data_IF_569103068309
#
_entry.id   IF_569103068309
#
_cell.length_a   1.000
_cell.length_b   1.000
_cell.length_c   1.000
_cell.angle_alpha   90.00
_cell.angle_beta   90.00
_cell.angle_gamma   90.00
#
_symmetry.space_group_name_H-M   'P 1'
#
loop_
_entity.id
_entity.type
_entity.pdbx_description
1 polymer ?
#
# COMPACT_ATOMS: atom_id res chain seq x y z
N UNK A 1 4.41 4.93 6.86
CA UNK A 1 4.63 4.75 5.17
C UNK A 1 4.86 2.77 5.56
N UNK A 2 6.50 2.67 6.39
CA UNK A 2 7.33 1.40 5.96
C UNK A 2 6.37 0.43 6.81
N UNK A 3 5.36 0.52 7.47
CA UNK A 3 4.75 -0.33 8.89
C UNK A 3 3.97 -1.03 8.25
N UNK A 4 3.02 -0.32 6.91
CA UNK A 4 2.20 -0.90 6.26
C UNK A 4 2.58 -1.59 5.19
N UNK A 5 3.72 -1.59 4.67
CA UNK A 5 4.13 -2.55 3.46
C UNK A 5 5.01 -3.45 4.12
N UNK A 6 5.38 -3.30 5.09
CA UNK A 6 5.47 -4.65 6.28
C UNK A 6 4.67 -5.79 6.31
N UNK A 7 3.68 -4.87 6.88
CA UNK A 7 2.58 -5.62 7.00
C UNK A 7 1.95 -6.67 6.24
N UNK A 8 1.98 -5.65 4.95
CA UNK A 8 1.63 -6.25 3.78
C UNK A 8 2.26 -7.31 3.13
N UNK A 9 3.85 -7.22 3.24
CA UNK A 9 4.97 -8.41 3.04
C UNK A 9 4.52 -9.69 3.90
N UNK A 10 4.59 -8.83 4.71
CA UNK A 10 4.41 -10.56 5.87
C UNK A 10 2.83 -11.02 5.62
N UNK A 11 1.76 -10.69 5.48
CA UNK A 11 0.59 -11.62 5.06
C UNK A 11 0.42 -12.08 3.69
N UNK A 12 0.95 -11.43 2.49
CA UNK A 12 0.76 -11.38 1.18
C UNK A 12 1.96 -12.24 0.59
N UNK A 13 3.46 -12.07 0.64
CA UNK A 13 4.61 -12.85 -0.02
C UNK A 13 4.70 -14.02 1.19
N UNK A 14 4.96 -13.70 2.74
CA UNK A 14 5.42 -14.18 3.58
C UNK A 14 4.90 -15.70 4.06
N UNK A 15 2.94 -14.76 4.14
CA UNK A 15 2.20 -16.01 4.97
C UNK A 15 2.61 -16.29 6.34
N UNK A 16 3.40 -15.71 7.25
CA UNK A 16 3.77 -16.23 8.33
C UNK A 16 5.11 -17.82 8.38
N UNK A 17 5.29 -17.96 7.47
CA UNK A 17 6.27 -18.97 7.15
C UNK A 17 8.02 -18.42 7.47
N UNK A 18 8.49 -19.65 7.98
CA UNK A 18 9.81 -19.47 8.18
C UNK A 18 10.57 -19.55 6.68
N UNK A 19 11.58 -18.73 6.44
CA UNK A 19 12.51 -18.71 5.53
C UNK A 19 13.54 -19.46 5.92
N UNK A 20 14.37 -20.14 5.68
CA UNK A 20 15.35 -20.95 6.76
C UNK A 20 16.73 -20.14 5.36
N UNK A 21 16.93 -19.82 4.02
CA UNK A 21 17.60 -19.20 3.29
C UNK A 21 17.11 -17.98 2.97
N UNK A 22 18.71 -17.09 3.03
CA UNK A 22 18.56 -15.43 2.44
C UNK A 22 18.46 -15.29 1.01
N UNK A 23 18.82 -16.22 -0.03
CA UNK A 23 18.68 -15.88 -1.53
C UNK A 23 16.89 -15.85 -1.47
N UNK A 24 16.56 -17.06 -1.20
CA UNK A 24 15.19 -17.18 -1.14
C UNK A 24 14.14 -16.16 -0.70
N UNK A 25 14.85 -15.52 0.60
CA UNK A 25 13.98 -14.14 0.71
C UNK A 25 14.04 -13.24 -0.21
N UNK A 26 15.13 -13.11 -0.38
CA UNK A 26 15.40 -11.96 -1.28
C UNK A 26 14.44 -12.19 -2.31
N UNK A 27 14.61 -13.35 -3.40
CA UNK A 27 13.74 -13.52 -4.62
C UNK A 27 12.45 -13.33 -4.51
N UNK A 28 11.76 -13.15 -2.90
CA UNK A 28 10.48 -13.28 -3.04
C UNK A 28 10.00 -11.88 -2.68
N UNK A 29 11.23 -11.42 -2.08
CA UNK A 29 11.07 -9.55 -1.98
C UNK A 29 10.78 -9.06 -2.97
N UNK A 30 11.86 -9.30 -3.98
CA UNK A 30 12.12 -9.01 -5.47
C UNK A 30 10.80 -8.95 -5.83
N UNK A 31 10.27 -10.16 -6.40
CA UNK A 31 9.25 -10.54 -6.89
C UNK A 31 8.13 -9.69 -6.24
N UNK A 32 7.40 -10.02 -5.00
CA UNK A 32 6.77 -8.81 -4.44
C UNK A 32 6.38 -7.63 -4.51
N UNK A 33 7.64 -7.18 -4.89
CA UNK A 33 7.45 -5.38 -4.76
C UNK A 33 7.39 -4.96 -6.27
N UNK A 34 7.89 -6.03 -7.05
CA UNK A 34 7.76 -5.90 -8.48
C UNK A 34 6.37 -5.67 -8.34
N UNK A 35 5.61 -6.77 -8.39
CA UNK A 35 4.30 -6.94 -8.54
C UNK A 35 3.42 -5.37 -8.21
N UNK A 36 3.80 -5.61 -7.08
CA UNK A 36 3.10 -4.44 -5.83
C UNK A 36 3.71 -2.78 -6.76
N UNK A 37 4.36 -2.63 -7.14
CA UNK A 37 4.87 -1.56 -7.96
C UNK A 37 4.11 -1.21 -8.82
N UNK A 38 4.24 -2.64 -9.70
CA UNK A 38 3.41 -3.09 -11.05
C UNK A 38 1.79 -2.50 -10.85
N UNK A 39 0.83 -3.28 -9.75
CA UNK A 39 -0.04 -3.31 -9.21
C UNK A 39 -0.55 -1.77 -8.55
N UNK A 40 0.06 -0.87 -7.89
CA UNK A 40 0.57 0.19 -7.55
C UNK A 40 0.17 1.30 -8.51
N UNK A 41 -1.21 1.30 -9.36
CA UNK A 41 -1.63 2.66 -9.86
C UNK A 41 -1.42 3.74 -9.13
N UNK A 42 -0.33 4.50 -9.30
CA UNK A 42 -0.51 5.98 -8.36
C UNK A 42 -1.77 5.83 -8.21
N UNK A 43 -2.09 6.60 -6.86
CA UNK A 43 -2.99 7.65 -6.55
C UNK A 43 -3.18 8.57 -6.82
N UNK A 44 -3.98 8.30 -7.73
CA UNK A 44 -4.63 9.80 -8.61
C UNK A 44 -4.87 10.83 -7.93
N UNK A 45 -3.91 11.88 -7.40
CA UNK A 45 -3.78 12.30 -6.40
C UNK A 45 -4.21 14.06 -6.90
N UNK A 46 -5.52 13.90 -6.87
CA UNK A 46 -6.37 15.60 -6.96
C UNK A 46 -6.45 16.01 -6.53
N UNK A 47 -5.57 16.53 -5.42
CA UNK A 47 -5.51 17.87 -4.26
C UNK A 47 -4.10 18.54 -4.51
N UNK A 48 -4.25 19.27 -4.72
CA UNK A 48 -3.10 20.17 -4.48
C UNK A 48 -2.28 20.33 -2.74
N UNK A 49 -1.16 21.16 -3.24
CA UNK A 49 -0.69 21.01 -1.87
C UNK A 49 -1.01 22.35 -0.88
N UNK A 50 -1.94 23.16 -1.58
CA UNK A 50 -2.85 24.24 -1.48
C UNK A 50 -3.74 23.81 -1.00
N UNK A 51 -4.68 22.64 -1.36
CA UNK A 51 -5.92 22.24 -1.49
C UNK A 51 -6.03 21.02 0.31
N UNK A 52 -4.93 20.53 0.23
CA UNK A 52 -4.46 20.11 1.75
C UNK A 52 -4.41 20.77 2.71
N UNK A 53 -4.13 22.00 2.47
CA UNK A 53 -4.21 23.08 3.41
C UNK A 53 -6.01 23.76 4.07
N UNK A 54 -6.60 23.80 3.25
CA UNK A 54 -8.30 24.11 3.61
C UNK A 54 -8.39 22.73 3.91
N UNK A 55 -9.16 23.13 4.93
CA UNK A 55 -9.97 21.99 5.52
C UNK A 55 -11.24 21.51 4.68
N UNK A 56 -11.36 20.21 3.96
CA UNK A 56 -12.41 19.85 3.17
C UNK A 56 -13.98 19.82 3.86
N UNK A 57 -14.40 20.48 2.94
CA UNK A 57 -16.47 20.94 3.54
C UNK A 57 -16.62 19.04 3.78
N UNK A 58 -17.12 19.27 4.77
CA UNK A 58 -17.57 17.28 4.48
C UNK A 58 -18.84 17.40 4.23
N UNK A 59 -18.91 16.56 2.80
CA UNK A 59 -20.00 16.17 1.87
C UNK A 59 -19.85 14.39 2.45
N UNK A 60 -20.48 13.86 3.18
CA UNK A 60 -21.15 13.02 3.45
C UNK A 60 -22.83 13.11 2.19
N UNK A 61 -22.52 12.00 1.59
CA UNK A 61 -24.18 11.79 0.61
C UNK A 61 -25.17 11.46 1.95
N UNK A 62 -25.80 12.59 2.06
CA UNK A 62 -26.98 12.14 3.18
C UNK A 62 -27.65 11.02 1.97
N UNK A 63 -27.66 9.56 2.95
CA UNK A 63 -28.31 8.82 2.66
C UNK A 63 -29.60 8.85 1.49
N UNK A 64 -30.41 8.70 0.58
CA UNK A 64 -31.33 8.87 -0.26
C UNK A 64 -32.00 7.46 0.43
N UNK A 65 -33.19 8.09 0.83
CA UNK A 65 -33.84 6.81 1.74
C UNK A 65 -35.13 7.15 0.53
#
# INVERSE_FOLDING_TARGET
>A
MAECELGCLTRQCLSGRRLGELRLLEEEIAAWSGDLNARQRGVDWQMTAEDARCKPNSVYPESIV
#
